data_IF_000272381126
#
_entry.id   IF_000272381126
#
_cell.length_a   1.000
_cell.length_b   1.000
_cell.length_c   1.000
_cell.angle_alpha   90.00
_cell.angle_beta   90.00
_cell.angle_gamma   90.00
#
_symmetry.space_group_name_H-M   'P 1'
#
loop_
_entity.id
_entity.type
_entity.pdbx_description
1 polymer ?
#
# COMPACT_ATOMS: atom_id res chain seq x y z
N UNK A 1 2.98 -43.56 50.85
CA UNK A 1 2.81 -42.18 49.92
C UNK A 1 3.93 -41.38 49.70
N UNK A 2 4.44 -41.85 48.75
CA UNK A 2 5.59 -41.67 47.74
C UNK A 2 6.01 -40.59 46.87
N UNK A 3 4.84 -41.35 45.98
CA UNK A 3 4.79 -41.40 44.67
C UNK A 3 3.49 -40.27 43.88
N UNK A 4 3.11 -39.53 44.77
CA UNK A 4 1.63 -38.64 44.83
C UNK A 4 2.31 -37.38 44.40
N UNK A 5 3.53 -37.31 44.84
CA UNK A 5 3.81 -35.72 44.92
C UNK A 5 4.75 -35.40 43.42
N UNK A 6 4.95 -36.84 43.04
CA UNK A 6 5.39 -37.06 41.30
C UNK A 6 4.81 -36.81 40.69
N UNK A 7 3.60 -37.24 40.62
CA UNK A 7 2.41 -37.16 39.86
C UNK A 7 2.02 -35.37 39.57
N UNK A 8 1.83 -34.91 40.86
CA UNK A 8 1.68 -33.37 41.07
C UNK A 8 2.69 -32.53 39.80
N UNK A 9 3.87 -32.81 39.95
CA UNK A 9 4.60 -32.33 39.40
C UNK A 9 4.92 -32.43 37.75
N UNK A 10 4.23 -33.28 37.18
CA UNK A 10 4.30 -33.93 35.84
C UNK A 10 3.34 -33.03 35.41
N UNK A 11 2.09 -32.84 36.02
CA UNK A 11 0.75 -32.17 35.38
C UNK A 11 1.07 -30.41 35.12
N UNK A 12 1.92 -30.36 36.31
CA UNK A 12 2.07 -28.34 36.04
C UNK A 12 2.99 -28.06 34.98
N UNK A 13 3.76 -28.51 34.73
CA UNK A 13 5.08 -28.52 33.04
C UNK A 13 4.15 -28.55 32.03
N UNK A 14 2.65 -29.40 31.88
CA UNK A 14 2.22 -29.94 30.39
C UNK A 14 1.34 -28.40 30.17
N UNK A 15 0.83 -27.73 30.97
CA UNK A 15 0.06 -26.45 30.91
C UNK A 15 0.52 -24.75 29.91
N UNK A 16 1.78 -25.01 29.73
CA UNK A 16 2.15 -24.18 28.82
C UNK A 16 1.96 -24.35 27.27
N UNK A 17 0.37 -24.27 26.71
CA UNK A 17 0.33 -23.75 25.54
C UNK A 17 1.09 -22.63 24.98
N UNK A 18 2.37 -23.12 23.80
CA UNK A 18 2.86 -22.02 23.09
C UNK A 18 2.15 -21.88 22.49
N UNK A 19 1.41 -19.98 22.89
CA UNK A 19 0.76 -19.87 21.27
C UNK A 19 1.12 -19.53 20.34
N UNK A 20 0.20 -19.99 19.00
CA UNK A 20 0.56 -20.35 17.81
C UNK A 20 0.96 -18.80 17.35
N UNK A 21 2.50 -18.89 16.03
CA UNK A 21 3.56 -17.78 15.65
C UNK A 21 3.33 -18.03 14.52
N UNK A 22 3.22 -16.56 13.55
CA UNK A 22 3.20 -16.51 12.47
C UNK A 22 4.63 -16.04 11.30
N UNK A 23 4.47 -16.62 10.34
CA UNK A 23 5.42 -15.93 9.45
C UNK A 23 7.12 -15.48 9.95
N UNK A 24 7.84 -15.46 9.27
CA UNK A 24 9.36 -14.63 9.51
C UNK A 24 9.73 -13.96 10.57
N UNK A 25 8.39 -13.28 11.00
CA UNK A 25 9.12 -12.25 11.90
C UNK A 25 8.28 -13.16 13.11
N UNK A 26 7.41 -14.33 13.43
CA UNK A 26 7.11 -15.09 14.38
C UNK A 26 6.19 -14.23 15.26
N UNK A 27 5.11 -13.95 14.40
CA UNK A 27 4.11 -13.00 15.29
C UNK A 27 2.99 -13.72 15.98
N UNK A 28 2.12 -13.25 17.14
CA UNK A 28 1.07 -13.83 17.96
C UNK A 28 0.11 -13.08 17.13
N UNK A 29 -0.74 -13.78 16.94
CA UNK A 29 -2.32 -13.24 16.35
C UNK A 29 -2.77 -12.18 17.95
N UNK A 30 -3.03 -10.95 17.16
CA UNK A 30 -3.40 -9.52 18.72
C UNK A 30 -2.31 -9.44 19.00
N UNK A 31 -1.28 -9.41 18.65
CA UNK A 31 0.24 -8.72 18.78
C UNK A 31 0.13 -7.56 18.24
N UNK A 32 0.65 -6.64 19.23
CA UNK A 32 0.56 -5.26 18.66
C UNK A 32 2.25 -5.35 18.50
N UNK A 33 2.59 -4.32 17.55
CA UNK A 33 4.01 -4.24 16.83
C UNK A 33 3.85 -2.69 16.43
N UNK A 34 5.21 -2.21 16.14
CA UNK A 34 5.27 -0.64 15.66
C UNK A 34 5.60 -0.95 14.49
N UNK A 35 5.45 -0.25 13.16
CA UNK A 35 5.04 -0.19 11.97
C UNK A 35 5.98 1.13 11.31
N UNK A 36 7.36 1.12 10.46
CA UNK A 36 7.54 2.78 9.87
C UNK A 36 6.67 2.53 8.71
N UNK A 37 6.34 3.33 8.06
CA UNK A 37 5.51 3.58 7.15
C UNK A 37 6.47 4.67 6.05
N UNK A 38 6.48 4.28 4.95
CA UNK A 38 7.51 4.99 3.99
C UNK A 38 6.89 6.81 3.74
N UNK A 39 7.62 7.57 3.23
CA UNK A 39 6.44 8.74 2.71
C UNK A 39 6.76 8.26 0.84
N UNK A 40 6.79 7.69 0.55
CA UNK A 40 6.30 7.07 -0.90
C UNK A 40 5.41 6.38 -1.29
N UNK A 41 3.94 6.94 -0.22
CA UNK A 41 2.73 6.45 -0.24
C UNK A 41 2.29 6.47 -2.39
N UNK A 42 1.85 4.78 -2.05
CA UNK A 42 1.80 4.07 -3.53
C UNK A 42 2.41 4.61 -4.66
N UNK A 43 3.94 4.23 -4.49
CA UNK A 43 5.21 4.43 -5.11
C UNK A 43 5.45 2.53 -5.48
N UNK A 44 6.08 2.29 -6.30
CA UNK A 44 6.57 0.55 -6.84
C UNK A 44 7.42 0.27 -5.35
N UNK A 45 8.16 1.32 -4.66
CA UNK A 45 8.69 0.67 -3.56
C UNK A 45 8.61 1.35 -2.31
N UNK A 46 6.96 1.27 -2.57
CA UNK A 46 6.59 1.94 -0.62
C UNK A 46 6.69 0.81 0.13
N UNK A 47 7.42 0.87 1.32
CA UNK A 47 7.52 -0.21 1.87
C UNK A 47 7.03 0.05 3.59
N UNK A 48 6.66 -0.89 3.84
CA UNK A 48 6.58 -0.96 5.40
C UNK A 48 7.47 -2.22 5.95
N UNK A 49 8.20 -1.03 7.04
CA UNK A 49 8.56 -2.40 7.62
C UNK A 49 8.77 -2.16 9.37
N UNK A 50 8.95 -3.32 9.63
CA UNK A 50 8.73 -3.80 10.99
C UNK A 50 9.86 -3.22 12.00
N UNK A 51 9.48 -2.24 13.41
CA UNK A 51 10.22 -1.77 14.12
C UNK A 51 10.79 -3.04 15.22
N UNK A 52 11.65 -3.62 16.46
CA UNK A 52 13.24 -2.40 15.66
C UNK A 52 13.87 -2.71 14.74
N UNK A 53 13.55 -3.63 14.27
CA UNK A 53 14.75 -4.55 13.26
C UNK A 53 14.65 -3.64 11.52
N UNK A 54 14.30 -2.99 11.08
CA UNK A 54 14.19 -2.23 10.37
C UNK A 54 13.83 -3.27 9.05
N UNK A 55 13.10 -4.61 9.07
CA UNK A 55 12.70 -5.62 8.11
C UNK A 55 11.60 -5.05 7.10
N UNK A 56 11.81 -5.46 6.09
CA UNK A 56 10.21 -5.88 5.31
C UNK A 56 9.15 -6.29 6.43
N UNK A 57 8.08 -5.99 6.57
CA UNK A 57 6.97 -6.41 7.24
C UNK A 57 6.28 -7.53 6.37
N UNK A 58 6.79 -7.81 4.82
CA UNK A 58 6.00 -8.72 4.40
C UNK A 58 4.26 -8.62 3.87
N UNK A 59 3.55 -7.86 4.59
CA UNK A 59 2.29 -7.51 5.26
C UNK A 59 1.67 -6.15 4.48
N UNK A 60 0.79 -6.16 4.49
CA UNK A 60 -0.17 -5.18 4.22
C UNK A 60 -0.63 -4.46 5.25
N UNK A 61 -0.70 -2.73 5.78
CA UNK A 61 -1.65 -2.31 6.69
C UNK A 61 -2.61 -1.54 6.13
N UNK A 62 -3.81 -1.87 7.08
CA UNK A 62 -4.95 -1.67 6.68
C UNK A 62 -5.36 -0.57 7.87
N UNK A 63 -6.62 -0.14 7.46
CA UNK A 63 -7.39 0.80 8.73
C UNK A 63 -6.73 2.72 8.13
N UNK A 64 -5.26 2.63 7.96
CA UNK A 64 -4.35 3.67 7.42
C UNK A 64 -4.98 4.75 6.71
N UNK A 65 -6.00 5.29 6.76
CA UNK A 65 -6.92 6.34 5.88
C UNK A 65 -5.94 7.96 6.24
N UNK A 66 -5.53 8.22 6.93
CA UNK A 66 -4.90 9.47 7.06
C UNK A 66 -3.70 9.54 6.65
N UNK A 67 -3.18 8.75 6.05
CA UNK A 67 -1.71 8.89 5.45
C UNK A 67 -1.68 10.01 4.22
N UNK A 68 -0.58 11.01 5.08
CA UNK A 68 -0.28 11.90 3.49
C UNK A 68 0.70 11.74 2.88
N UNK A 69 0.91 11.81 1.44
CA UNK A 69 2.05 11.73 0.96
C UNK A 69 3.68 12.46 1.28
N UNK A 70 4.43 12.24 1.10
CA UNK A 70 6.10 13.25 1.23
C UNK A 70 5.82 12.81 3.40
N UNK A 71 5.51 11.83 4.51
CA UNK A 71 5.93 11.63 5.51
C UNK A 71 5.80 10.35 5.50
N UNK A 72 6.65 10.47 6.35
CA UNK A 72 6.88 8.52 7.54
C UNK A 72 6.38 9.00 8.47
N UNK A 73 5.80 7.68 9.05
CA UNK A 73 5.05 7.32 10.04
C UNK A 73 5.52 6.30 10.93
N UNK A 74 5.66 6.18 11.85
CA UNK A 74 6.20 5.50 12.94
C UNK A 74 4.45 5.23 13.28
N UNK A 75 3.85 4.05 13.37
CA UNK A 75 3.05 3.69 13.67
C UNK A 75 2.49 2.34 14.32
N UNK A 76 1.42 2.45 16.33
CA UNK A 76 0.84 1.17 16.27
C UNK A 76 0.33 0.39 15.42
N UNK A 77 0.54 -1.13 15.08
CA UNK A 77 -0.40 -1.69 14.53
C UNK A 77 -0.33 -3.34 15.20
N UNK A 78 -1.87 -3.26 15.16
CA UNK A 78 -1.95 -5.14 15.63
C UNK A 78 -2.02 -5.92 14.96
N UNK A 79 -1.01 -7.35 14.59
CA UNK A 79 -1.24 -8.27 13.79
C UNK A 79 -2.25 -8.94 13.89
N UNK A 80 -3.15 -9.44 12.95
CA UNK A 80 -4.46 -10.03 12.88
C UNK A 80 -4.55 -11.02 11.78
N UNK A 81 -5.41 -12.34 12.14
CA UNK A 81 -5.05 -13.57 11.15
C UNK A 81 -6.56 -13.56 11.04
N UNK A 82 -6.89 -13.98 9.84
CA UNK A 82 -8.29 -14.94 9.58
C UNK A 82 -8.36 -16.28 9.29
N UNK A 83 -9.07 -16.99 10.01
CA UNK A 83 -8.74 -18.70 10.04
C UNK A 83 -9.90 -19.00 9.03
N UNK A 84 -10.36 -18.13 8.24
CA UNK A 84 -11.00 -18.73 7.08
C UNK A 84 -11.10 -17.38 5.81
N UNK A 85 -10.02 -16.74 5.70
CA UNK A 85 -9.62 -16.05 4.76
C UNK A 85 -10.42 -16.53 3.16
N UNK A 86 -10.82 -15.36 2.08
CA UNK A 86 -11.28 -15.67 0.83
C UNK A 86 -10.14 -16.28 0.30
N UNK A 87 -10.62 -17.35 -0.96
CA UNK A 87 -9.25 -17.62 -1.74
C UNK A 87 -8.25 -16.87 -2.43
N UNK A 88 -8.95 -15.88 -2.46
CA UNK A 88 -7.64 -14.70 -3.27
C UNK A 88 -7.38 -13.80 -2.06
N UNK A 89 -7.47 -13.71 -1.15
CA UNK A 89 -7.07 -12.69 0.07
C UNK A 89 -6.03 -13.31 0.80
N UNK A 90 -5.01 -12.31 1.42
CA UNK A 90 -4.29 -12.83 2.27
C UNK A 90 -4.88 -13.34 3.50
N UNK A 91 -4.24 -14.54 4.34
CA UNK A 91 -5.05 -14.94 5.44
C UNK A 91 -4.40 -13.78 6.58
N UNK A 92 -3.57 -12.96 6.68
CA UNK A 92 -2.56 -11.97 7.74
C UNK A 92 -2.50 -10.66 7.30
N UNK A 93 -2.69 -9.86 7.98
CA UNK A 93 -2.54 -8.00 7.72
C UNK A 93 -2.46 -7.32 9.08
N UNK A 94 -2.04 -6.44 9.35
CA UNK A 94 -1.61 -5.58 10.54
C UNK A 94 -3.16 -4.59 10.31
N UNK A 95 -3.37 -4.65 11.51
CA UNK A 95 -4.71 -3.32 11.56
C UNK A 95 -4.02 -2.08 12.82
N UNK A 96 -3.83 -1.25 11.41
CA UNK A 96 -3.63 -0.12 12.49
C UNK A 96 -4.25 0.89 13.22
N UNK A 97 -3.62 0.66 14.85
CA UNK A 97 -4.28 0.97 15.81
C UNK A 97 -4.10 2.99 16.08
N UNK A 98 -2.77 3.28 15.77
CA UNK A 98 -2.50 4.89 16.28
C UNK A 98 -1.56 5.29 15.39
N UNK A 99 -1.05 6.34 15.12
CA UNK A 99 -0.14 7.51 15.24
C UNK A 99 0.76 7.37 16.02
N UNK A 100 2.32 7.11 15.95
CA UNK A 100 3.04 7.34 17.41
C UNK A 100 3.88 8.34 16.55
N UNK A 101 4.45 8.41 15.57
CA UNK A 101 5.12 9.89 14.93
C UNK A 101 4.91 9.91 13.61
N UNK A 102 4.77 11.34 13.40
CA UNK A 102 4.94 11.48 11.67
C UNK A 102 6.13 12.30 11.46
N UNK A 103 6.65 12.31 10.26
CA UNK A 103 7.71 13.16 10.04
C UNK A 103 7.80 13.23 8.66
N UNK A 104 7.97 14.73 8.15
CA UNK A 104 7.69 15.57 7.33
C UNK A 104 9.02 15.19 6.64
N UNK A 105 9.16 14.46 5.32
CA UNK A 105 10.11 13.96 4.71
C UNK A 105 10.86 15.15 4.07
N UNK A 106 12.18 15.12 3.94
CA UNK A 106 12.53 16.62 3.83
C UNK A 106 13.58 16.52 2.41
N UNK A 107 13.85 15.06 1.84
CA UNK A 107 14.99 14.63 0.70
C UNK A 107 13.75 15.52 -0.13
N UNK A 108 14.39 15.51 -2.02
CA UNK A 108 14.05 15.63 -3.20
C UNK A 108 13.80 14.48 -4.29
N UNK A 109 14.79 13.34 -3.67
CA UNK A 109 14.90 12.47 -4.67
C UNK A 109 13.53 11.90 -5.46
N UNK A 110 14.12 11.72 -6.56
CA UNK A 110 12.69 10.91 -7.47
C UNK A 110 12.41 9.50 -7.54
N UNK A 111 10.96 9.20 -7.21
CA UNK A 111 11.00 7.56 -7.46
C UNK A 111 9.68 7.68 -8.15
N UNK A 112 9.24 6.02 -8.48
CA UNK A 112 8.37 5.91 -9.55
C UNK A 112 7.26 5.55 -9.07
N UNK A 113 6.18 5.57 -10.15
CA UNK A 113 4.92 5.23 -9.34
C UNK A 113 4.14 4.26 -11.11
N UNK A 114 3.37 3.36 -10.53
CA UNK A 114 3.29 2.69 -11.43
C UNK A 114 1.61 3.76 -11.72
N UNK A 115 0.90 3.76 -13.01
CA UNK A 115 -0.60 4.23 -13.23
C UNK A 115 -1.00 3.07 -13.50
N UNK A 116 -0.98 2.31 -14.11
CA UNK A 116 -1.75 0.60 -14.30
C UNK A 116 -1.55 0.20 -12.99
N UNK A 117 -2.25 -0.47 -12.30
CA UNK A 117 -2.35 -0.75 -11.06
C UNK A 117 -3.14 -2.36 -10.66
N UNK A 118 -3.46 -2.87 -11.42
CA UNK A 118 -4.30 -4.15 -11.46
C UNK A 118 -4.54 -4.81 -12.91
N UNK A 119 -4.63 -6.05 -13.02
CA UNK A 119 -4.81 -6.31 -14.46
C UNK A 119 -6.52 -8.10 -13.89
N UNK A 120 -6.26 -7.94 -12.80
CA UNK A 120 -7.28 -9.32 -12.49
C UNK A 120 -7.34 -9.38 -11.16
N UNK A 121 -9.22 -9.61 -10.66
CA UNK A 121 -10.02 -9.94 -11.78
C UNK A 121 -10.76 -9.02 -12.40
N UNK A 122 -10.64 -7.73 -11.82
CA UNK A 122 -11.48 -6.20 -12.09
C UNK A 122 -11.07 -6.06 -13.95
N UNK A 123 -9.59 -6.04 -14.42
CA UNK A 123 -9.52 -6.11 -15.83
C UNK A 123 -8.42 -4.63 -15.66
N UNK A 124 -8.09 -4.43 -16.38
CA UNK A 124 -6.78 -3.30 -16.58
C UNK A 124 -7.78 -1.96 -15.49
N UNK A 125 -7.52 -1.78 -14.73
CA UNK A 125 -7.27 -0.38 -14.43
C UNK A 125 -5.78 0.50 -14.00
N UNK A 126 -5.99 1.83 -14.71
CA UNK A 126 -5.38 3.03 -14.92
C UNK A 126 -5.82 3.78 -13.36
N UNK A 127 -5.32 4.08 -12.82
CA UNK A 127 -5.55 4.58 -11.37
C UNK A 127 -5.45 6.23 -11.76
N UNK A 128 -5.80 6.97 -12.83
CA UNK A 128 -5.66 8.25 -12.61
C UNK A 128 -7.38 8.79 -12.93
N UNK A 129 -7.65 9.49 -12.19
CA UNK A 129 -9.07 10.02 -12.63
C UNK A 129 -8.89 11.50 -12.71
N UNK A 130 -9.82 12.68 -13.34
CA UNK A 130 -9.66 13.74 -13.74
C UNK A 130 -10.81 14.76 -12.96
N UNK A 131 -10.86 15.69 -12.02
CA UNK A 131 -11.59 16.13 -11.22
C UNK A 131 -11.23 17.64 -11.44
N UNK A 132 -12.35 19.06 -11.67
CA UNK A 132 -12.35 20.18 -11.68
C UNK A 132 -10.89 20.70 -12.42
N UNK A 133 -10.16 19.87 -13.56
CA UNK A 133 -9.17 20.07 -13.79
C UNK A 133 -7.63 19.82 -13.29
N UNK A 134 -8.26 18.83 -11.97
CA UNK A 134 -6.68 18.02 -11.34
C UNK A 134 -7.06 16.47 -11.75
N UNK A 135 -5.63 16.09 -12.01
CA UNK A 135 -5.39 14.90 -12.03
C UNK A 135 -5.27 14.05 -10.50
N UNK A 136 -5.92 12.69 -10.19
CA UNK A 136 -6.19 12.44 -9.28
C UNK A 136 -5.27 10.66 -9.08
N UNK A 137 -4.42 10.74 -8.53
CA UNK A 137 -3.96 9.32 -8.26
C UNK A 137 -4.05 8.45 -7.26
N UNK A 138 -4.70 7.37 -7.12
CA UNK A 138 -5.22 6.14 -6.59
C UNK A 138 -6.68 6.99 -6.01
N UNK A 139 -7.69 6.46 -4.90
CA UNK A 139 -8.80 7.03 -4.35
C UNK A 139 -8.32 8.58 -3.72
N UNK A 140 -9.29 9.35 -3.80
CA UNK A 140 -9.50 10.73 -2.96
C UNK A 140 -8.48 10.81 -2.20
N UNK A 141 -7.66 11.77 -2.96
CA UNK A 141 -6.22 12.50 -1.48
C UNK A 141 -5.14 12.76 -2.45
N UNK A 142 -4.34 12.20 -3.36
CA UNK A 142 -3.35 12.18 -3.90
C UNK A 142 -3.98 12.72 -4.95
N UNK A 143 -2.89 13.90 -5.70
CA UNK A 143 -3.06 14.53 -7.14
C UNK A 143 -1.81 14.16 -7.73
N UNK A 144 -1.46 14.31 -8.93
CA UNK A 144 -0.51 14.42 -9.85
C UNK A 144 -0.59 15.90 -10.49
N UNK A 145 0.57 16.39 -10.08
CA UNK A 145 0.61 17.97 -11.32
C UNK A 145 1.86 17.50 -11.91
N UNK A 146 2.42 18.62 -13.47
CA UNK A 146 2.96 17.96 -13.80
C UNK A 146 4.64 18.96 -14.14
N UNK A 147 5.76 18.97 -14.44
CA UNK A 147 6.81 19.94 -13.86
C UNK A 147 6.89 20.61 -15.17
N UNK A 148 5.94 20.00 -16.51
CA UNK A 148 6.02 21.26 -18.07
C UNK A 148 5.01 20.44 -18.56
N UNK A 149 5.08 20.96 -19.78
CA UNK A 149 3.30 20.93 -20.70
C UNK A 149 3.54 19.51 -21.76
N UNK A 150 5.11 19.30 -21.94
CA UNK A 150 4.87 17.86 -22.38
C UNK A 150 4.64 16.66 -21.25
N UNK A 151 4.73 17.09 -19.92
CA UNK A 151 4.19 15.92 -18.99
C UNK A 151 2.86 16.07 -18.97
N UNK A 152 2.19 17.09 -18.81
CA UNK A 152 0.71 17.42 -19.10
C UNK A 152 0.05 16.75 -20.11
N UNK A 153 0.43 17.33 -21.34
CA UNK A 153 0.07 16.20 -22.52
C UNK A 153 -0.30 14.92 -22.95
N UNK A 154 0.85 14.60 -22.15
CA UNK A 154 1.13 12.55 -21.61
C UNK A 154 -0.22 12.59 -20.97
N UNK A 155 -0.04 13.26 -20.00
CA UNK A 155 -1.07 13.04 -18.66
C UNK A 155 -3.00 13.22 -19.26
N UNK A 156 -3.43 14.21 -20.13
CA UNK A 156 -4.48 14.45 -20.94
C UNK A 156 -4.40 12.90 -21.98
N UNK A 157 -3.57 12.48 -22.05
CA UNK A 157 -3.54 11.11 -23.54
C UNK A 157 -4.39 9.87 -22.92
N UNK A 158 -3.22 10.05 -21.36
CA UNK A 158 -3.37 8.31 -20.43
C UNK A 158 -5.12 9.07 -19.94
N UNK A 159 -5.83 10.24 -19.24
CA UNK A 159 -6.89 10.72 -19.34
C UNK A 159 -7.93 10.18 -20.32
N UNK A 160 -7.54 10.37 -21.47
CA UNK A 160 -8.50 10.35 -22.92
C UNK A 160 -8.79 8.66 -22.35
N UNK A 161 -7.55 8.08 -23.02
CA UNK A 161 -7.44 6.52 -22.97
C UNK A 161 -8.48 5.91 -21.46
N UNK A 162 -8.55 6.33 -20.56
CA UNK A 162 -8.80 5.87 -19.29
C UNK A 162 -10.44 6.46 -19.25
N UNK A 163 -11.26 7.71 -20.36
CA UNK A 163 -12.64 7.70 -20.94
C UNK A 163 -12.85 6.77 -22.03
N UNK A 164 -12.12 6.43 -22.90
CA UNK A 164 -11.99 5.47 -23.93
C UNK A 164 -12.95 3.99 -23.14
N UNK A 165 -11.72 3.67 -22.79
CA UNK A 165 -12.08 2.32 -21.60
C UNK A 165 -13.36 2.13 -20.89
N UNK A 166 -13.45 3.74 -20.20
CA UNK A 166 -14.94 3.45 -19.45
C UNK A 166 -16.17 3.47 -20.37
N UNK A 167 -16.18 4.21 -21.53
CA UNK A 167 -17.03 3.91 -22.48
C UNK A 167 -17.23 2.72 -23.30
N UNK A 168 -16.25 2.18 -23.63
CA UNK A 168 -16.42 0.69 -24.11
C UNK A 168 -16.40 -0.32 -23.13
N UNK A 169 -16.46 -0.16 -22.09
CA UNK A 169 -17.11 -1.41 -20.88
C UNK A 169 -18.74 -0.67 -21.06
N UNK A 170 -19.43 0.45 -20.99
CA UNK A 170 -20.23 0.69 -21.14
C UNK A 170 -21.35 0.24 -22.29
N UNK A 171 -20.49 0.03 -23.22
CA UNK A 171 -21.50 -0.22 -24.22
C UNK A 171 -21.21 -1.65 -25.03
N UNK A 172 -19.96 -1.59 -24.92
CA UNK A 172 -19.49 -3.61 -25.78
C UNK A 172 -19.39 -4.60 -25.21
N UNK A 173 -19.58 -4.44 -23.46
CA UNK A 173 -19.16 -5.64 -22.79
C UNK A 173 -18.08 -6.52 -22.54
N UNK A 174 -17.11 -6.06 -23.62
CA UNK A 174 -15.86 -6.82 -23.84
C UNK A 174 -14.60 -6.53 -23.37
N UNK A 175 -13.34 -7.35 -23.70
CA UNK A 175 -12.34 -7.14 -22.52
C UNK A 175 -11.38 -6.09 -22.99
N UNK A 176 -11.61 -5.39 -22.08
CA UNK A 176 -10.95 -3.52 -22.22
C UNK A 176 -9.45 -3.49 -21.89
N UNK A 177 -8.43 -3.55 -22.63
CA UNK A 177 -7.17 -3.27 -22.58
C UNK A 177 -6.92 -1.69 -22.67
N UNK A 178 -5.97 -1.77 -21.88
CA UNK A 178 -5.28 -0.04 -21.98
C UNK A 178 -4.52 0.15 -23.00
N UNK A 179 -4.16 1.23 -23.46
CA UNK A 179 -3.73 1.68 -24.93
C UNK A 179 -2.23 0.88 -24.96
N UNK A 180 -1.68 0.57 -23.52
CA UNK A 180 0.01 0.58 -23.01
C UNK A 180 -0.20 -0.85 -21.61
N UNK A 181 0.74 -1.37 -22.08
CA UNK A 181 0.86 -2.49 -21.28
C UNK A 181 1.70 -2.14 -19.50
N UNK A 182 2.33 -0.96 -19.63
CA UNK A 182 2.42 -0.52 -18.48
C UNK A 182 2.69 1.23 -18.59
N UNK A 183 2.76 1.83 -17.42
CA UNK A 183 2.69 3.38 -17.54
C UNK A 183 3.53 3.61 -16.42
N UNK A 184 4.28 4.40 -16.47
CA UNK A 184 5.51 4.38 -15.43
C UNK A 184 5.99 5.58 -15.32
N UNK A 185 5.74 6.63 -14.30
CA UNK A 185 5.70 7.88 -14.14
C UNK A 185 6.73 8.15 -13.07
N UNK A 186 7.80 8.81 -13.19
CA UNK A 186 8.78 9.29 -12.26
C UNK A 186 8.22 10.72 -11.52
N UNK A 187 8.49 10.42 -10.08
CA UNK A 187 7.62 12.02 -9.68
C UNK A 187 8.46 12.01 -8.17
N UNK A 188 8.66 13.31 -7.76
CA UNK A 188 8.96 13.97 -6.89
C UNK A 188 7.62 14.41 -6.02
N UNK A 189 7.88 14.82 -4.54
CA UNK A 189 7.06 15.09 -3.60
C UNK A 189 6.93 16.92 -4.58
N UNK A 190 5.66 17.24 -4.56
CA UNK A 190 5.40 18.25 -5.19
C UNK A 190 5.77 19.38 -3.92
N UNK A 191 6.77 20.97 -4.07
CA UNK A 191 7.04 21.34 -3.25
C UNK A 191 6.18 22.57 -2.87
N UNK A 192 5.28 22.69 -4.10
CA UNK A 192 3.73 23.67 -3.98
C UNK A 192 2.90 23.37 -2.55
N UNK A 193 2.50 21.84 -3.23
CA UNK A 193 1.54 21.36 -2.74
C UNK A 193 2.09 19.63 -2.00
N UNK A 194 2.66 20.19 -0.99
CA UNK A 194 3.56 19.27 -0.16
C UNK A 194 2.28 18.38 0.34
N UNK A 195 2.40 17.42 0.96
CA UNK A 195 1.76 16.59 1.61
C UNK A 195 -0.08 16.11 1.04
N UNK A 196 -0.36 16.39 -0.06
CA UNK A 196 -1.50 16.58 -1.27
C UNK A 196 -0.82 15.84 -2.34
N UNK A 197 0.36 16.33 -3.41
CA UNK A 197 0.65 16.01 -4.63
C UNK A 197 2.06 15.57 -4.59
N UNK A 198 2.32 14.69 -5.86
CA UNK A 198 3.53 13.99 -6.33
C UNK A 198 3.85 15.24 -7.65
N UNK A 199 4.92 15.76 -8.05
CA UNK A 199 5.17 16.50 -9.29
C UNK A 199 5.60 15.66 -10.06
N UNK A 200 4.86 15.07 -11.47
CA UNK A 200 5.28 14.36 -12.61
C UNK A 200 6.46 15.00 -13.01
N UNK A 201 8.13 14.17 -13.03
CA UNK A 201 8.38 14.23 -13.86
C UNK A 201 8.49 14.08 -15.26
N UNK A 202 8.59 12.74 -15.80
CA UNK A 202 8.50 11.65 -16.71
C UNK A 202 7.76 11.34 -16.76
N UNK A 203 6.71 10.79 -18.05
CA UNK A 203 6.11 9.37 -18.47
C UNK A 203 6.83 8.66 -18.86
N UNK A 204 7.16 7.28 -18.92
CA UNK A 204 7.07 6.26 -19.46
C UNK A 204 6.17 5.23 -19.64
N UNK A 205 6.25 4.97 -21.28
CA UNK A 205 5.10 3.89 -22.11
C UNK A 205 5.90 2.50 -22.48
N UNK A 206 5.12 1.78 -21.95
CA UNK A 206 5.48 0.10 -22.41
C UNK A 206 4.69 -0.39 -23.11
N UNK A 207 4.73 -0.77 -24.52
CA UNK A 207 3.71 -1.17 -25.23
C UNK A 207 3.46 -2.60 -25.18
#
# INVERSE_FOLDING_TARGET
MKYLSLLCFIILFSACKKDETYGPLNLKNGQEVELLVDHRYESVNDQLLIMPQNKSAELSLHGFADRKPGYTYRVKARFNIEKNPPQDASDRWFNFVRVISSEKYQGNESFDISLIKSYIPGGPFIAINKENEQYQYVQKGLQLTYANQEVKAQLEEIWRNVLEMRESWTKDKGQIYPKWKSIKATVIHDPANFGKAYLVQRIEFTK
#
